data_IF_086368244831
#
_entry.id   IF_086368244831
#
_cell.length_a   1.000
_cell.length_b   1.000
_cell.length_c   1.000
_cell.angle_alpha   90.00
_cell.angle_beta   90.00
_cell.angle_gamma   90.00
#
_symmetry.space_group_name_H-M   'P 1'
#
loop_
_entity.id
_entity.type
_entity.pdbx_description
1 polymer ?
#
# COMPACT_ATOMS: atom_id res chain seq x y z
N UNK A 1 -20.62 17.82 -27.71
CA UNK A 1 -21.35 17.44 -26.60
C UNK A 1 -20.33 16.38 -26.64
N UNK A 2 -19.83 16.78 -25.10
CA UNK A 2 -18.42 16.65 -24.18
C UNK A 2 -17.96 14.93 -24.60
N UNK A 3 -16.34 14.49 -25.03
CA UNK A 3 -16.00 13.55 -24.97
C UNK A 3 -15.55 12.89 -23.54
N UNK A 4 -16.29 12.29 -22.87
CA UNK A 4 -15.92 11.90 -21.89
C UNK A 4 -14.40 10.77 -22.22
N UNK A 5 -13.13 11.57 -21.31
CA UNK A 5 -12.42 11.27 -21.57
C UNK A 5 -12.54 9.47 -20.44
N UNK A 6 -12.50 8.67 -20.54
CA UNK A 6 -11.70 6.76 -19.77
C UNK A 6 -10.63 7.60 -19.24
N UNK A 7 -10.55 7.42 -17.60
CA UNK A 7 -9.87 7.40 -16.97
C UNK A 7 -8.81 6.23 -17.19
N UNK A 8 -8.07 6.20 -18.14
CA UNK A 8 -6.76 5.01 -18.31
C UNK A 8 -6.19 5.27 -16.81
N UNK A 9 -6.34 4.22 -15.89
CA UNK A 9 -5.72 3.75 -14.58
C UNK A 9 -4.59 3.66 -14.90
N UNK A 10 -3.75 4.56 -13.89
CA UNK A 10 -2.10 4.54 -14.30
C UNK A 10 -1.08 3.38 -14.37
N UNK A 11 -1.12 2.84 -14.84
CA UNK A 11 -0.40 1.65 -14.91
C UNK A 11 0.99 1.39 -15.07
N UNK A 12 1.68 1.35 -13.56
CA UNK A 12 2.93 1.41 -13.24
C UNK A 12 3.69 -0.38 -13.54
N UNK A 13 4.67 -0.14 -14.50
CA UNK A 13 5.43 -1.81 -14.23
C UNK A 13 6.61 -1.48 -13.93
N UNK A 14 7.08 -2.50 -12.28
CA UNK A 14 8.67 -2.36 -12.77
C UNK A 14 9.56 -2.98 -13.88
N UNK A 15 10.41 -1.72 -13.98
CA UNK A 15 11.57 -2.38 -14.91
C UNK A 15 12.87 -1.70 -14.35
N UNK A 16 13.55 -2.70 -14.81
CA UNK A 16 15.20 -2.31 -14.15
C UNK A 16 15.73 -1.15 -15.36
N UNK A 17 16.32 -0.51 -14.63
CA UNK A 17 17.06 0.83 -15.62
C UNK A 17 17.92 0.44 -16.04
N UNK A 18 18.34 0.85 -17.48
CA UNK A 18 18.98 0.47 -18.36
C UNK A 18 20.04 1.49 -18.52
N UNK A 19 19.45 2.81 -18.48
CA UNK A 19 20.24 3.93 -18.74
C UNK A 19 19.89 5.52 -17.40
N UNK A 20 20.43 6.27 -16.97
CA UNK A 20 20.22 7.17 -16.19
C UNK A 20 18.98 7.86 -16.13
N UNK A 21 17.49 8.09 -15.62
CA UNK A 21 16.57 8.50 -15.49
C UNK A 21 16.23 9.68 -14.25
N UNK A 22 15.55 10.72 -14.88
CA UNK A 22 15.44 11.63 -13.70
C UNK A 22 13.46 11.16 -13.23
N UNK A 23 13.47 11.05 -11.64
CA UNK A 23 12.77 10.42 -11.29
C UNK A 23 11.65 11.45 -11.54
N UNK A 24 10.04 11.08 -11.70
CA UNK A 24 8.83 11.93 -11.85
C UNK A 24 8.84 12.81 -10.63
N UNK A 25 8.92 11.82 -9.83
CA UNK A 25 8.63 12.72 -8.16
C UNK A 25 9.30 13.29 -7.29
N UNK A 26 10.61 13.16 -7.70
CA UNK A 26 11.47 13.58 -6.64
C UNK A 26 12.53 14.46 -7.66
N UNK A 27 12.53 14.42 -8.44
CA UNK A 27 13.34 14.97 -9.75
C UNK A 27 14.83 14.52 -9.62
N UNK A 28 15.42 13.37 -8.86
CA UNK A 28 17.02 12.67 -8.92
C UNK A 28 17.03 11.74 -9.39
N UNK A 29 17.79 11.44 -9.77
CA UNK A 29 18.39 10.91 -11.03
C UNK A 29 18.18 9.52 -10.70
N UNK A 30 17.78 8.36 -11.12
CA UNK A 30 17.56 6.83 -10.99
C UNK A 30 18.75 6.47 -11.35
N UNK A 31 19.70 6.09 -10.88
CA UNK A 31 21.07 5.04 -11.72
C UNK A 31 20.85 3.86 -12.35
N UNK A 32 21.48 3.64 -13.26
CA UNK A 32 21.79 2.09 -14.22
C UNK A 32 21.56 1.31 -13.43
N UNK A 33 20.96 0.38 -13.43
CA UNK A 33 21.06 -1.48 -12.25
C UNK A 33 20.28 -1.43 -11.66
N UNK A 34 19.16 -0.35 -10.97
CA UNK A 34 18.03 -0.32 -9.94
C UNK A 34 16.95 -0.30 -10.72
N UNK A 35 15.69 -0.60 -9.94
CA UNK A 35 14.47 -1.16 -10.33
C UNK A 35 13.95 -0.13 -10.02
N UNK A 36 12.69 0.61 -11.31
CA UNK A 36 11.88 2.14 -10.82
C UNK A 36 10.56 1.39 -11.53
N UNK A 37 9.80 1.99 -11.25
CA UNK A 37 8.42 2.15 -12.00
C UNK A 37 8.23 3.09 -13.31
N UNK A 38 7.91 2.78 -13.86
CA UNK A 38 7.94 2.93 -15.18
C UNK A 38 5.96 3.15 -15.81
N UNK A 39 5.52 4.47 -16.17
CA UNK A 39 4.19 4.51 -16.70
C UNK A 39 4.31 4.51 -17.98
N UNK A 40 3.05 3.42 -18.32
CA UNK A 40 3.95 3.77 -20.44
C UNK A 40 2.57 5.17 -21.06
N UNK A 41 1.84 5.04 -20.17
CA UNK A 41 0.69 6.31 -20.25
C UNK A 41 1.25 7.42 -20.16
N UNK A 42 2.53 7.80 -19.30
CA UNK A 42 3.08 9.19 -18.61
C UNK A 42 4.65 9.06 -19.39
N UNK A 43 4.98 7.73 -19.81
CA UNK A 43 6.19 7.90 -20.34
C UNK A 43 7.52 8.19 -19.34
N UNK A 44 7.01 8.34 -18.19
CA UNK A 44 7.44 8.63 -16.75
C UNK A 44 7.65 7.27 -15.96
N UNK A 45 9.11 7.70 -15.53
CA UNK A 45 10.29 6.90 -14.43
C UNK A 45 9.76 7.41 -12.84
N UNK A 46 10.05 6.59 -12.02
CA UNK A 46 9.76 6.81 -10.56
C UNK A 46 11.03 5.83 -9.69
N UNK A 47 11.00 6.05 -8.76
CA UNK A 47 11.97 5.08 -8.03
C UNK A 47 10.95 4.57 -7.25
N UNK A 48 11.05 2.85 -7.21
CA UNK A 48 10.35 2.42 -6.37
C UNK A 48 10.06 2.96 -4.85
N UNK A 49 10.37 3.55 -4.26
CA UNK A 49 10.54 4.03 -2.89
C UNK A 49 9.79 5.28 -3.34
N UNK A 50 9.88 6.05 -4.34
CA UNK A 50 9.48 7.25 -4.22
C UNK A 50 7.94 7.33 -4.50
N UNK A 51 7.14 7.30 -3.56
CA UNK A 51 5.50 7.09 -3.26
C UNK A 51 5.25 8.93 -3.26
N UNK A 52 4.40 9.43 -3.80
CA UNK A 52 3.62 10.62 -4.01
C UNK A 52 3.91 11.79 -2.66
N UNK A 53 4.69 12.33 -2.12
CA UNK A 53 4.72 13.33 -1.00
C UNK A 53 3.63 13.94 -1.28
N UNK A 54 2.37 14.46 -0.55
CA UNK A 54 2.07 15.69 -0.72
C UNK A 54 2.71 17.13 -0.20
N UNK A 55 3.01 17.91 -0.59
CA UNK A 55 3.76 18.98 -0.58
C UNK A 55 3.61 19.65 0.85
N UNK A 56 4.37 19.43 1.50
CA UNK A 56 4.93 20.64 2.10
C UNK A 56 6.75 21.20 2.36
N UNK A 57 6.97 22.32 1.62
CA UNK A 57 8.54 22.09 1.47
C UNK A 57 9.22 22.77 2.15
N UNK A 58 10.20 22.36 2.63
CA UNK A 58 11.33 23.40 3.02
C UNK A 58 11.53 23.67 4.96
N UNK A 59 12.70 23.22 5.07
CA UNK A 59 14.12 23.45 4.91
C UNK A 59 14.76 23.56 6.38
N UNK A 60 15.50 22.42 6.63
CA UNK A 60 17.20 22.74 6.78
C UNK A 60 17.99 21.63 7.17
N UNK A 61 18.72 20.76 6.87
CA UNK A 61 20.43 20.96 6.62
C UNK A 61 20.71 21.26 8.07
N UNK A 62 21.94 20.02 8.49
CA UNK A 62 22.61 19.19 8.32
C UNK A 62 22.95 18.76 9.31
N UNK A 63 23.51 17.59 9.65
CA UNK A 63 24.51 16.81 10.72
C UNK A 63 24.97 15.50 10.01
N UNK A 64 26.20 15.09 9.31
CA UNK A 64 26.44 13.74 9.15
C UNK A 64 27.53 13.93 10.84
N UNK A 65 27.27 12.54 11.31
CA UNK A 65 28.27 12.03 12.06
C UNK A 65 28.20 10.46 11.68
N UNK A 66 29.35 10.30 11.55
CA UNK A 66 29.60 8.53 11.38
C UNK A 66 29.13 7.77 12.83
N UNK A 67 28.89 6.77 12.40
CA UNK A 67 28.31 5.71 13.46
C UNK A 67 27.54 4.54 13.06
N UNK A 68 28.56 2.92 13.16
CA UNK A 68 27.88 2.15 12.78
C UNK A 68 26.93 2.06 13.33
N UNK A 69 25.18 1.95 13.17
CA UNK A 69 24.26 1.16 13.46
C UNK A 69 23.33 0.94 12.37
N UNK A 70 23.62 -0.49 12.26
CA UNK A 70 22.30 -1.64 11.86
C UNK A 70 21.24 -0.82 12.00
N UNK A 71 20.66 0.13 11.61
CA UNK A 71 19.06 0.55 11.19
C UNK A 71 17.81 -0.17 10.49
N UNK A 72 17.68 -1.46 10.80
CA UNK A 72 16.31 -2.30 10.32
C UNK A 72 15.58 -1.12 9.98
N UNK A 73 15.25 -1.06 8.56
CA UNK A 73 13.90 -0.31 8.17
C UNK A 73 12.84 -0.73 8.76
N UNK A 74 11.55 0.51 9.43
CA UNK A 74 10.64 0.28 9.66
C UNK A 74 9.55 -0.65 8.50
N UNK A 75 9.72 -1.81 8.82
CA UNK A 75 8.65 -2.93 8.33
C UNK A 75 6.91 -2.26 8.29
N UNK A 76 6.68 -1.97 7.02
CA UNK A 76 5.60 -1.01 6.53
C UNK A 76 4.43 -2.11 7.39
N UNK A 77 4.01 -1.26 8.81
CA UNK A 77 2.66 -1.99 9.51
C UNK A 77 1.50 -2.06 8.14
N UNK A 78 1.47 -3.24 7.47
CA UNK A 78 0.45 -3.80 6.69
C UNK A 78 -1.36 -3.64 7.86
N UNK A 79 -2.22 -2.91 7.97
CA UNK A 79 -3.20 -2.68 8.54
C UNK A 79 -4.31 -2.97 7.98
N UNK A 80 -5.06 -4.40 8.12
CA UNK A 80 -6.28 -5.05 7.34
C UNK A 80 -7.26 -4.24 7.94
N UNK A 81 -8.03 -4.26 7.49
CA UNK A 81 -9.49 -3.56 7.71
C UNK A 81 -10.55 -5.31 8.09
N UNK A 82 -11.11 -4.75 9.29
CA UNK A 82 -12.35 -5.91 9.84
C UNK A 82 -13.55 -5.77 8.82
N UNK A 83 -13.65 -7.16 8.42
CA UNK A 83 -14.51 -7.17 7.29
C UNK A 83 -15.66 -7.13 7.60
N UNK A 84 -16.52 -7.00 9.19
CA UNK A 84 -17.67 -7.00 9.95
C UNK A 84 -17.95 -5.23 9.78
N UNK A 85 -17.26 -4.79 10.48
CA UNK A 85 -17.42 -3.66 10.52
C UNK A 85 -16.92 -2.19 9.89
N UNK A 86 -15.22 -2.81 8.65
CA UNK A 86 -14.95 -2.17 8.08
C UNK A 86 -13.89 -1.04 8.62
N UNK A 87 -13.89 -1.20 10.10
CA UNK A 87 -12.75 -0.72 10.90
C UNK A 87 -11.03 -1.37 10.60
N UNK A 88 -10.21 -0.58 10.96
CA UNK A 88 -8.81 -1.49 11.39
C UNK A 88 -9.29 -2.32 12.21
N UNK A 89 -8.62 -3.77 11.59
CA UNK A 89 -8.41 -4.70 12.59
C UNK A 89 -7.39 -4.45 13.93
N UNK A 90 -6.50 -3.94 14.02
CA UNK A 90 -5.89 -3.74 14.63
C UNK A 90 -4.28 -4.81 14.97
N UNK A 91 -4.42 -4.67 13.86
CA UNK A 91 -2.99 -5.81 12.86
C UNK A 91 -1.96 -6.06 13.93
N UNK A 92 -1.40 -4.54 14.22
CA UNK A 92 -0.52 -4.50 14.63
C UNK A 92 -0.07 -4.68 16.40
N UNK A 93 -1.53 -4.98 16.97
CA UNK A 93 -1.60 -5.27 18.18
C UNK A 93 -2.27 -6.43 18.29
N UNK A 94 -2.36 -7.71 17.44
CA UNK A 94 -2.98 -8.68 17.29
C UNK A 94 -2.24 -9.69 18.11
N UNK A 95 -2.85 -10.42 18.68
CA UNK A 95 -2.63 -12.22 19.19
C UNK A 95 -1.58 -12.72 17.85
N UNK A 96 -2.39 -13.10 16.81
CA UNK A 96 -2.19 -13.38 15.33
C UNK A 96 -1.19 -12.79 14.79
N UNK A 97 -0.29 -12.26 15.23
CA UNK A 97 0.90 -10.80 14.86
C UNK A 97 2.19 -12.13 13.97
N UNK A 98 2.44 -12.97 15.14
CA UNK A 98 3.67 -13.83 14.48
C UNK A 98 3.25 -14.77 13.46
N UNK A 99 2.09 -15.53 13.41
CA UNK A 99 1.60 -16.12 12.11
C UNK A 99 0.50 -15.66 11.37
N UNK A 100 0.23 -14.39 11.15
CA UNK A 100 -0.55 -13.67 10.13
C UNK A 100 0.38 -12.84 9.13
N UNK A 101 1.01 -13.32 8.04
CA UNK A 101 1.45 -12.87 7.15
C UNK A 101 0.47 -11.73 6.24
N UNK A 102 0.35 -10.70 6.52
CA UNK A 102 -0.49 -9.82 6.58
C UNK A 102 -0.21 -9.52 4.74
N UNK A 103 0.72 -9.84 3.90
CA UNK A 103 0.98 -9.48 3.07
C UNK A 103 0.34 -10.99 1.61
N UNK A 104 0.23 -12.07 2.68
CA UNK A 104 -0.24 -13.06 2.18
C UNK A 104 -1.87 -13.34 2.15
N UNK A 105 -2.05 -13.21 3.46
CA UNK A 105 -3.37 -13.87 3.90
C UNK A 105 -4.70 -13.00 3.37
N UNK A 106 -5.61 -13.56 3.63
CA UNK A 106 -7.33 -12.78 2.76
C UNK A 106 -7.34 -11.76 3.42
N UNK A 107 -7.83 -10.64 2.53
CA UNK A 107 -8.41 -9.35 3.17
C UNK A 107 -9.28 -9.10 3.96
N UNK A 108 -10.46 -10.83 4.40
CA UNK A 108 -10.97 -10.63 5.10
C UNK A 108 -10.85 -10.94 6.45
N UNK A 109 -10.14 -9.75 7.23
CA UNK A 109 -9.80 -10.00 8.89
C UNK A 109 -10.71 -9.35 9.67
N UNK A 110 -10.85 -10.56 11.07
CA UNK A 110 -11.67 -10.06 11.66
C UNK A 110 -10.82 -9.12 12.94
N UNK A 111 -11.79 -8.05 13.61
CA UNK A 111 -10.61 -7.20 14.90
C UNK A 111 -11.23 -8.12 16.06
N UNK A 112 -10.70 -7.85 16.84
CA UNK A 112 -10.91 -8.65 18.46
C UNK A 112 -12.15 -8.42 18.87
N UNK A 113 -13.00 -6.86 18.82
CA UNK A 113 -13.95 -6.56 19.32
C UNK A 113 -15.08 -7.07 18.60
N UNK A 114 -14.79 -7.82 17.37
CA UNK A 114 -16.11 -8.41 16.65
C UNK A 114 -16.03 -9.88 16.69
N UNK A 115 -14.79 -10.30 17.15
CA UNK A 115 -14.49 -11.45 17.45
C UNK A 115 -15.38 -11.59 19.16
N UNK A 116 -14.50 -11.04 19.61
CA UNK A 116 -15.44 -11.50 21.28
C UNK A 116 -16.73 -10.81 21.34
N UNK A 117 -17.53 -10.71 20.18
CA UNK A 117 -19.20 -10.21 20.30
C UNK A 117 -20.00 -11.58 20.50
N UNK A 118 -21.11 -11.48 21.03
CA UNK A 118 -22.35 -12.59 20.73
C UNK A 118 -22.89 -12.67 19.46
N UNK A 119 -22.14 -13.77 18.92
CA UNK A 119 -22.52 -14.16 17.76
C UNK A 119 -21.23 -13.57 16.26
N UNK A 120 -20.21 -13.56 16.81
CA UNK A 120 -18.83 -13.24 15.85
C UNK A 120 -18.88 -13.99 14.46
N UNK A 121 -19.16 -15.24 14.54
CA UNK A 121 -19.33 -16.21 13.28
C UNK A 121 -20.56 -15.83 12.26
N UNK A 122 -21.77 -15.86 13.41
CA UNK A 122 -22.93 -15.22 12.33
C UNK A 122 -22.76 -13.79 11.51
N UNK A 123 -22.48 -12.88 12.21
CA UNK A 123 -21.91 -11.64 12.04
C UNK A 123 -21.17 -11.45 10.92
N UNK A 124 -20.12 -12.72 10.41
CA UNK A 124 -18.65 -12.94 9.57
C UNK A 124 -19.87 -13.38 8.62
N UNK A 125 -20.19 -14.20 8.64
CA UNK A 125 -20.85 -14.87 7.40
C UNK A 125 -22.00 -13.91 6.47
N UNK A 126 -22.56 -13.08 7.36
CA UNK A 126 -23.55 -12.32 6.67
C UNK A 126 -23.21 -11.41 6.10
N UNK A 127 -21.64 -10.29 6.98
CA UNK A 127 -21.03 -9.58 6.05
C UNK A 127 -20.60 -10.64 4.82
N UNK A 128 -20.15 -11.90 4.95
CA UNK A 128 -19.83 -11.99 3.82
C UNK A 128 -20.73 -12.21 2.75
N UNK A 129 -21.56 -13.16 2.82
CA UNK A 129 -22.84 -12.82 1.99
C UNK A 129 -23.37 -12.02 1.44
N UNK A 130 -23.46 -10.54 2.15
CA UNK A 130 -23.69 -9.52 1.51
C UNK A 130 -22.42 -8.72 0.28
N UNK A 131 -21.70 -9.25 0.82
CA UNK A 131 -20.48 -8.99 -0.28
C UNK A 131 -20.44 -10.01 -1.34
N UNK A 132 -20.79 -10.84 -1.40
CA UNK A 132 -21.47 -11.29 -2.62
C UNK A 132 -22.22 -11.10 -3.24
N UNK A 133 -23.16 -11.13 -2.57
CA UNK A 133 -24.89 -10.63 -3.51
C UNK A 133 -24.79 -9.41 -4.02
N UNK A 134 -23.73 -8.12 -2.97
CA UNK A 134 -23.71 -7.00 -3.83
C UNK A 134 -22.88 -6.99 -5.37
N UNK A 135 -21.74 -8.08 -5.32
CA UNK A 135 -20.89 -8.53 -6.76
C UNK A 135 -22.21 -9.26 -7.98
N UNK A 136 -23.01 -9.78 -6.99
CA UNK A 136 -24.01 -10.36 -8.13
C UNK A 136 -24.97 -10.01 -8.67
N UNK A 137 -24.10 -9.17 -9.72
CA UNK A 137 -25.50 -8.19 -10.54
C UNK A 137 -26.06 -9.70 -11.67
N UNK A 138 -27.28 -9.72 -11.62
CA UNK A 138 -27.69 -10.57 -12.22
C UNK A 138 -28.30 -9.78 -13.34
#
# INVERSE_FOLDING_TARGET
>A
MSGEKEKEKEFWIKLLVKYKGKCAVCGKEIPQGEYALWSRASKAIKHVKCEVPVVQQQQQQQQKEEGEEEQQEPEALLELKCFVCGKNAGCAACSLEADCNRAMVSQACICESCLSGPDAYGSYQQAFLAKIAGKVKM
#
